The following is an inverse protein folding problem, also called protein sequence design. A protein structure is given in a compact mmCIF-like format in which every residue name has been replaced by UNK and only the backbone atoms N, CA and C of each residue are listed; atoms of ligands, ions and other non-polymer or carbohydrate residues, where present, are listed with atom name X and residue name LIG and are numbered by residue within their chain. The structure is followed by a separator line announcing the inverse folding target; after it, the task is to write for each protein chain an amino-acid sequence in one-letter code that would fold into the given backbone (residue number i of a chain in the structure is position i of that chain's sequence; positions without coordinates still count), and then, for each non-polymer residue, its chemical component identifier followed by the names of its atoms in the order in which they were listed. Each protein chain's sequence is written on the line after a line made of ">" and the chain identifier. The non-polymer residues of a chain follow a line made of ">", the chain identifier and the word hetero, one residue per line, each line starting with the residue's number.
data_IF_179078948046
#
_entry.id   IF_179078948046
#
_cell.length_a   1.000
_cell.length_b   1.000
_cell.length_c   1.000
_cell.angle_alpha   90.00
_cell.angle_beta   90.00
_cell.angle_gamma   90.00
#
_symmetry.space_group_name_H-M   'P 1'
#
loop_
_entity.id
_entity.type
_entity.pdbx_description
1 polymer ?
#
# COMPACT_ATOMS: atom_id res chain seq x y z
N UNK A 1 -31.25 -7.08 9.14
CA UNK A 1 -29.09 -7.23 8.79
C UNK A 1 -29.34 -6.29 7.62
N UNK A 2 -28.22 -5.20 7.45
CA UNK A 2 -28.75 -4.13 6.55
C UNK A 2 -28.70 -4.44 5.41
N UNK A 3 -28.16 -5.18 4.72
CA UNK A 3 -27.90 -5.94 3.30
C UNK A 3 -28.40 -7.34 3.08
N UNK A 4 -29.48 -7.31 3.79
CA UNK A 4 -29.86 -8.94 3.73
C UNK A 4 -30.80 -9.04 2.37
N UNK A 5 -30.67 -9.68 1.39
CA UNK A 5 -31.57 -10.02 0.28
C UNK A 5 -32.64 -8.45 -0.44
N UNK A 6 -31.16 -7.91 -0.88
CA UNK A 6 -31.23 -6.62 -1.42
C UNK A 6 -32.86 -6.32 -2.66
N UNK A 7 -32.92 -7.18 -3.14
CA UNK A 7 -34.04 -8.03 -3.96
C UNK A 7 -33.68 -6.96 -5.49
N UNK A 8 -34.62 -6.67 -6.61
CA UNK A 8 -34.41 -5.87 -7.64
C UNK A 8 -34.91 -4.71 -8.01
N UNK A 9 -35.72 -4.02 -7.14
CA UNK A 9 -36.35 -2.64 -7.03
C UNK A 9 -35.40 -1.51 -7.03
N UNK A 10 -36.01 -0.34 -7.31
CA UNK A 10 -34.98 0.57 -7.93
C UNK A 10 -34.45 0.97 -6.67
N UNK A 11 -34.64 0.85 -5.14
CA UNK A 11 -33.70 1.00 -4.61
C UNK A 11 -32.70 0.30 -4.04
N UNK A 12 -32.80 -1.15 -4.50
CA UNK A 12 -31.78 -1.73 -4.32
C UNK A 12 -30.86 -1.64 -5.07
N UNK A 13 -31.08 -1.22 -6.35
CA UNK A 13 -29.95 -0.67 -7.34
C UNK A 13 -28.26 -0.10 -6.50
N UNK A 14 -28.80 0.99 -5.80
CA UNK A 14 -28.06 1.89 -4.93
C UNK A 14 -27.08 1.38 -3.79
N UNK A 15 -28.56 0.37 -3.02
CA UNK A 15 -27.88 -0.50 -1.90
C UNK A 15 -27.04 -1.94 -2.07
N UNK A 16 -27.25 -2.19 -3.46
CA UNK A 16 -25.85 -3.36 -4.16
C UNK A 16 -24.66 -2.57 -4.43
N UNK A 17 -24.56 -1.14 -4.48
CA UNK A 17 -23.45 -0.84 -5.17
C UNK A 17 -22.85 -0.25 -4.19
N UNK A 18 -23.69 0.10 -2.64
CA UNK A 18 -23.55 0.91 -1.77
C UNK A 18 -22.60 -0.13 -0.54
N UNK A 19 -23.42 -1.48 -0.74
CA UNK A 19 -22.33 -2.96 -0.34
C UNK A 19 -21.24 -3.15 -0.77
N UNK A 20 -21.41 -3.25 -1.92
CA UNK A 20 -19.99 -3.50 -2.54
C UNK A 20 -18.77 -2.48 -2.55
N UNK A 21 -19.26 -1.60 -3.13
CA UNK A 21 -18.35 -0.48 -2.63
C UNK A 21 -17.57 0.07 -1.07
N UNK A 22 -18.32 -0.15 -0.48
CA UNK A 22 -18.36 -0.38 1.19
C UNK A 22 -17.26 -1.37 1.48
N UNK A 23 -17.72 -2.70 1.05
CA UNK A 23 -17.08 -3.55 1.48
C UNK A 23 -15.45 -3.88 0.99
N UNK A 24 -15.76 -3.10 -0.21
CA UNK A 24 -14.48 -3.18 -0.90
C UNK A 24 -13.17 -2.12 -0.71
N UNK A 25 -13.88 -1.27 0.34
CA UNK A 25 -13.34 0.40 0.66
C UNK A 25 -12.39 -0.32 2.45
N UNK A 26 -14.03 -0.79 2.83
CA UNK A 26 -13.39 -0.98 3.99
C UNK A 26 -12.14 -1.93 4.05
N UNK A 27 -12.21 -3.12 2.99
CA UNK A 27 -10.98 -4.26 3.21
C UNK A 27 -10.00 -3.34 2.38
N UNK A 28 -9.69 -2.65 1.92
CA UNK A 28 -8.57 -1.93 1.45
C UNK A 28 -8.14 -1.16 2.50
N UNK A 29 -8.92 -0.50 3.70
CA UNK A 29 -8.45 0.72 4.33
C UNK A 29 -7.96 -0.62 5.32
N UNK A 30 -8.53 -1.51 5.88
CA UNK A 30 -8.17 -2.48 7.21
C UNK A 30 -6.41 -3.16 6.87
N UNK A 31 -6.34 -2.75 5.74
CA UNK A 31 -4.75 -3.63 5.11
C UNK A 31 -3.98 -2.95 4.93
N UNK A 32 -4.11 -1.16 6.08
CA UNK A 32 -3.29 -0.60 6.38
C UNK A 32 -2.64 -0.63 7.87
N UNK A 33 -3.33 -1.61 8.74
CA UNK A 33 -2.95 -2.62 9.81
C UNK A 33 -2.00 -3.85 9.52
N UNK A 34 -1.56 -4.13 8.48
CA UNK A 34 0.06 -4.53 7.45
C UNK A 34 0.79 -3.75 7.77
N UNK A 35 0.84 -2.71 7.84
CA UNK A 35 1.84 -1.46 7.62
C UNK A 35 3.18 -1.53 8.65
N UNK A 36 2.86 -1.72 10.26
CA UNK A 36 4.23 -1.84 11.07
C UNK A 36 4.98 -3.28 10.31
N UNK A 37 4.29 -4.56 10.08
CA UNK A 37 5.31 -5.62 10.00
C UNK A 37 6.26 -5.40 8.25
N UNK A 38 5.31 -4.73 7.50
CA UNK A 38 6.25 -3.94 6.47
C UNK A 38 7.22 -3.19 6.93
N UNK A 39 7.34 -2.16 7.32
CA UNK A 39 8.54 -1.46 8.01
C UNK A 39 9.68 -2.39 8.99
N UNK A 40 9.24 -3.18 9.58
CA UNK A 40 10.03 -4.41 10.02
C UNK A 40 10.73 -5.13 8.90
N UNK A 41 9.80 -5.65 8.08
CA UNK A 41 9.84 -6.09 6.99
C UNK A 41 11.50 -6.00 6.68
N UNK A 42 11.16 -4.46 5.86
CA UNK A 42 12.04 -3.41 5.35
C UNK A 42 13.38 -3.40 6.23
N UNK A 43 13.52 -3.26 7.23
CA UNK A 43 14.33 -2.76 8.20
C UNK A 43 15.25 -4.29 7.87
N UNK A 44 14.63 -5.43 7.94
CA UNK A 44 16.19 -6.72 8.04
C UNK A 44 16.48 -6.39 7.10
N UNK A 45 15.50 -6.60 5.22
CA UNK A 45 16.00 -6.38 4.44
C UNK A 45 17.04 -5.30 4.01
N UNK A 46 17.39 -3.85 4.70
CA UNK A 46 18.30 -3.53 4.50
C UNK A 46 19.22 -3.73 5.06
N UNK A 47 19.51 -5.02 6.29
CA UNK A 47 20.71 -4.94 7.02
C UNK A 47 20.91 -6.17 6.10
N UNK A 48 19.81 -7.28 5.61
CA UNK A 48 20.73 -8.37 4.99
C UNK A 48 21.14 -8.10 3.27
N UNK A 49 20.21 -7.22 2.71
CA UNK A 49 21.00 -6.31 1.64
C UNK A 49 22.46 -6.36 1.95
N UNK A 50 22.76 -5.21 3.39
CA UNK A 50 23.83 -4.88 2.90
C UNK A 50 25.06 -6.30 3.30
N UNK A 51 24.86 -6.95 3.97
CA UNK A 51 25.32 -8.31 3.74
C UNK A 51 25.83 -9.46 2.37
N UNK A 52 24.52 -8.84 1.84
CA UNK A 52 25.02 -9.58 0.30
C UNK A 52 23.93 -10.80 0.36
N UNK A 53 22.63 -11.05 0.97
CA UNK A 53 22.56 -12.26 1.05
C UNK A 53 21.49 -12.38 -0.19
N UNK A 54 20.83 -11.37 -0.70
CA UNK A 54 19.91 -11.50 -1.30
C UNK A 54 19.50 -10.17 -2.42
N UNK A 55 18.90 -10.11 -3.71
CA UNK A 55 18.49 -9.17 -4.55
C UNK A 55 17.23 -8.61 -4.49
N UNK A 56 17.29 -7.24 -4.72
CA UNK A 56 15.95 -6.45 -4.77
C UNK A 56 14.75 -7.13 -5.58
N UNK A 57 14.73 -8.17 -6.27
CA UNK A 57 13.75 -8.40 -7.29
C UNK A 57 13.32 -10.04 -6.37
N UNK A 58 14.53 -10.64 -5.60
CA UNK A 58 13.91 -11.68 -4.92
C UNK A 58 13.08 -11.27 -3.89
N UNK A 59 13.19 -10.32 -3.14
CA UNK A 59 12.50 -10.22 -1.76
C UNK A 59 11.21 -9.81 -2.47
N UNK A 60 10.60 -8.90 -3.46
CA UNK A 60 9.57 -8.65 -4.53
C UNK A 60 8.62 -9.80 -4.27
N UNK A 61 9.61 -10.77 -4.97
CA UNK A 61 8.77 -11.84 -5.80
C UNK A 61 8.79 -13.02 -4.12
N UNK A 62 9.42 -12.73 -3.55
CA UNK A 62 9.24 -14.01 -2.13
C UNK A 62 8.00 -13.33 -1.04
N UNK A 63 8.19 -11.57 -1.15
CA UNK A 63 6.86 -11.35 -0.18
C UNK A 63 5.59 -11.30 -0.92
N UNK A 64 5.67 -11.30 -2.19
CA UNK A 64 4.02 -11.51 -2.87
C UNK A 64 3.60 -13.02 -2.41
N UNK A 65 5.07 -13.78 -2.88
CA UNK A 65 4.32 -15.09 -2.80
C UNK A 65 3.54 -15.61 -1.61
N UNK A 66 4.69 -15.07 -0.67
CA UNK A 66 4.31 -14.85 0.59
C UNK A 66 3.15 -14.80 1.13
N UNK A 67 2.75 -13.39 0.67
CA UNK A 67 1.06 -13.08 1.19
C UNK A 67 -0.08 -12.87 0.40
N UNK A 68 0.43 -14.00 -1.03
CA UNK A 68 -0.74 -14.43 -1.73
C UNK A 68 -1.32 -15.61 -1.39
N UNK A 69 -1.87 -16.26 -0.52
CA UNK A 69 -2.12 -17.53 0.16
C UNK A 69 -3.41 -16.80 1.10
N UNK A 70 -2.75 -15.53 2.16
CA UNK A 70 -3.63 -14.85 2.88
C UNK A 70 -4.79 -14.00 1.79
N UNK A 71 -3.66 -13.19 1.26
CA UNK A 71 -4.89 -12.19 0.23
C UNK A 71 -5.88 -13.39 -0.41
N UNK A 72 -5.47 -14.26 -0.76
CA UNK A 72 -6.82 -14.81 -1.87
C UNK A 72 -7.58 -15.16 -0.47
N UNK A 73 -7.34 -15.74 0.34
CA UNK A 73 -8.11 -16.25 1.43
C UNK A 73 -9.04 -15.55 1.95
N UNK A 74 -8.91 -14.18 2.24
CA UNK A 74 -9.61 -13.36 3.06
C UNK A 74 -10.57 -12.78 1.81
N UNK A 75 -9.96 -12.31 0.92
CA UNK A 75 -10.43 -12.57 -0.53
C UNK A 75 -11.95 -13.12 -0.61
N UNK A 76 -11.82 -14.24 -0.96
CA UNK A 76 -12.70 -15.45 -0.98
C UNK A 76 -13.87 -15.93 0.12
N UNK A 77 -13.23 -15.54 1.30
CA UNK A 77 -14.03 -15.53 2.16
C UNK A 77 -14.63 -14.68 2.70
N UNK A 78 -14.27 -13.21 2.52
CA UNK A 78 -15.25 -11.74 2.84
C UNK A 78 -15.88 -11.86 1.21
N UNK A 79 -15.76 -12.27 -0.07
CA UNK A 79 -16.23 -12.25 -1.17
C UNK A 79 -17.35 -13.22 -0.91
N UNK A 80 -17.52 -14.41 -0.27
CA UNK A 80 -18.26 -15.89 -0.41
C UNK A 80 -19.31 -14.85 0.86
N UNK A 81 -18.90 -14.78 2.05
CA UNK A 81 -20.18 -14.22 2.89
C UNK A 81 -20.85 -12.75 2.45
N UNK A 82 -20.22 -12.06 1.74
CA UNK A 82 -20.91 -10.62 0.88
C UNK A 82 -22.07 -11.14 -0.19
N UNK A 83 -21.41 -12.07 -0.98
CA UNK A 83 -21.80 -12.52 -2.07
C UNK A 83 -23.23 -13.41 -1.84
N UNK A 84 -23.63 -13.95 -0.61
CA UNK A 84 -24.53 -14.71 -0.31
C UNK A 84 -25.26 -14.14 0.30
N UNK A 85 -25.45 -13.08 1.15
CA UNK A 85 -25.84 -12.33 1.96
C UNK A 85 -26.98 -11.15 0.97
N UNK A 86 -25.88 -10.60 0.17
CA UNK A 86 -26.37 -9.46 -0.57
C UNK A 86 -27.40 -10.40 -1.82
N UNK A 87 -27.39 -11.19 -1.96
CA UNK A 87 -27.70 -12.05 -3.25
C UNK A 87 -27.32 -11.76 -4.18
N UNK A 88 -26.28 -11.47 -4.32
CA UNK A 88 -25.97 -10.89 -5.88
C UNK A 88 -25.94 -12.06 -7.08
N UNK A 89 -25.91 -11.18 -8.28
CA UNK A 89 -26.44 -11.76 -9.30
C UNK A 89 -26.10 -13.95 -9.65
N UNK A 90 -26.56 -14.71 -9.46
CA UNK A 90 -26.46 -15.48 -9.35
C UNK A 90 -25.31 -16.27 -10.95
N UNK A 91 -24.13 -17.07 -10.75
CA UNK A 91 -23.42 -17.59 -11.21
C UNK A 91 -21.97 -17.37 -10.80
N UNK A 92 -21.14 -18.91 -11.77
CA UNK A 92 -19.52 -18.58 -10.97
C UNK A 92 -18.95 -17.48 -11.32
N UNK A 93 -18.52 -17.38 -12.70
CA UNK A 93 -18.37 -16.24 -13.95
C UNK A 93 -18.40 -14.94 -12.45
N UNK A 94 -19.30 -14.91 -12.08
CA UNK A 94 -19.83 -13.14 -11.34
C UNK A 94 -19.08 -13.63 -10.16
N UNK A 95 -19.55 -14.68 -9.61
CA UNK A 95 -18.94 -14.95 -8.07
C UNK A 95 -17.24 -14.76 -8.12
N UNK A 96 -16.79 -15.55 -8.87
CA UNK A 96 -15.53 -15.52 -8.92
C UNK A 96 -14.52 -13.98 -9.25
N UNK A 97 -15.35 -13.23 -10.08
CA UNK A 97 -14.90 -11.96 -10.84
C UNK A 97 -14.88 -11.08 -9.41
N UNK A 98 -15.94 -10.94 -8.86
CA UNK A 98 -16.30 -10.26 -7.08
C UNK A 98 -15.11 -10.58 -6.84
N UNK A 99 -14.67 -11.50 -6.19
CA UNK A 99 -13.54 -12.52 -5.48
C UNK A 99 -12.07 -11.85 -5.78
N UNK A 100 -12.23 -11.97 -7.47
CA UNK A 100 -10.63 -11.59 -7.52
C UNK A 100 -10.37 -10.13 -8.02
N UNK A 101 -11.87 -9.53 -8.07
CA UNK A 101 -11.46 -8.32 -8.19
C UNK A 101 -11.07 -7.33 -6.62
N UNK A 102 -11.85 -8.23 -5.43
CA UNK A 102 -11.31 -7.60 -4.10
C UNK A 102 -9.90 -8.04 -4.16
N UNK A 103 -9.43 -9.11 -4.54
CA UNK A 103 -7.80 -9.85 -4.26
C UNK A 103 -7.20 -8.69 -5.21
N UNK A 104 -7.13 -8.06 -5.78
CA UNK A 104 -6.67 -7.34 -6.69
C UNK A 104 -6.25 -5.84 -6.21
N UNK A 105 -7.88 -5.59 -5.78
CA UNK A 105 -7.89 -4.43 -4.98
C UNK A 105 -6.78 -4.52 -3.63
N UNK A 106 -6.57 -5.08 -2.84
CA UNK A 106 -6.21 -5.12 -1.63
C UNK A 106 -4.82 -5.71 -1.98
N UNK A 107 -4.41 -6.40 -3.00
CA UNK A 107 -2.97 -6.66 -3.45
C UNK A 107 -2.63 -4.90 -3.97
N UNK A 108 -3.45 -4.12 -4.49
CA UNK A 108 -2.88 -3.12 -5.17
C UNK A 108 -2.48 -2.43 -3.96
N UNK A 109 -3.42 -1.78 -2.97
CA UNK A 109 -3.02 -1.25 -1.90
C UNK A 109 -2.09 -1.83 -0.87
N UNK A 110 -1.64 -3.38 -1.02
CA UNK A 110 -0.66 -3.86 0.19
C UNK A 110 0.87 -3.51 -1.14
N UNK A 111 0.85 -3.46 -2.21
CA UNK A 111 1.79 -2.74 -2.97
C UNK A 111 2.15 -1.16 -2.51
N UNK A 112 1.24 -0.09 -2.62
CA UNK A 112 1.40 1.04 -2.73
C UNK A 112 1.68 1.30 -0.71
N UNK A 113 1.46 0.31 -0.05
CA UNK A 113 1.74 0.65 1.44
C UNK A 113 2.83 -0.09 1.14
N UNK A 114 3.64 -0.95 0.58
CA UNK A 114 5.14 -1.46 0.59
C UNK A 114 6.16 -0.10 0.25
N UNK A 115 5.87 0.96 -1.25
CA UNK A 115 6.42 1.89 -1.70
C UNK A 115 6.36 2.84 -0.47
N UNK A 116 5.49 3.34 0.11
CA UNK A 116 5.35 4.08 1.10
C UNK A 116 6.22 3.70 2.38
N UNK A 117 6.37 2.76 2.76
CA UNK A 117 7.33 2.26 3.87
C UNK A 117 8.17 2.40 3.45
N UNK A 118 8.56 2.29 2.22
CA UNK A 118 10.30 2.65 1.36
C UNK A 118 10.74 3.84 1.77
N UNK A 119 9.63 4.78 1.76
CA UNK A 119 9.92 6.02 1.21
C UNK A 119 9.97 6.91 2.51
N UNK A 120 9.62 6.58 3.68
CA UNK A 120 8.67 7.35 4.94
C UNK A 120 10.28 6.70 5.71
N UNK A 121 10.61 7.45 6.74
CA UNK A 121 11.56 7.61 7.83
C UNK A 121 11.14 6.88 9.13
N UNK A 122 9.65 6.94 9.32
CA UNK A 122 8.96 6.69 10.62
C UNK A 122 7.81 6.27 10.27
N UNK A 123 7.24 5.41 11.93
CA UNK A 123 6.06 4.51 11.56
C UNK A 123 4.62 5.83 11.54
N UNK A 124 4.95 6.55 12.00
CA UNK A 124 3.53 7.40 11.95
C UNK A 124 3.30 8.06 10.87
N UNK A 125 4.61 8.54 10.26
CA UNK A 125 4.30 9.59 9.09
C UNK A 125 3.95 8.74 7.90
N UNK A 126 4.34 7.47 7.87
CA UNK A 126 4.37 6.20 7.19
C UNK A 126 2.76 5.73 6.98
N UNK A 127 1.81 5.78 8.85
CA UNK A 127 0.63 5.62 8.75
C UNK A 127 -0.80 6.64 8.31
N UNK A 128 0.07 8.11 8.86
CA UNK A 128 -0.67 9.45 7.92
C UNK A 128 -0.56 9.66 6.77
N UNK A 129 0.36 8.85 5.52
CA UNK A 129 0.41 9.41 4.39
C UNK A 129 0.25 8.12 3.98
N UNK A 130 -0.30 7.04 4.47
CA UNK A 130 -0.82 5.87 3.85
C UNK A 130 -2.15 5.48 3.89
N UNK A 131 -2.70 6.57 4.57
CA UNK A 131 -4.44 6.55 5.21
C UNK A 131 -4.56 7.76 4.17
N UNK A 132 -3.75 9.02 4.20
CA UNK A 132 -4.31 9.73 3.02
C UNK A 132 -4.26 9.60 2.46
N UNK A 133 -3.33 8.86 1.16
CA UNK A 133 -3.57 8.24 0.26
C UNK A 133 -4.86 7.46 -0.46
N UNK A 134 -5.31 6.61 0.95
CA UNK A 134 -6.36 5.58 0.51
C UNK A 134 -7.56 6.47 0.74
N UNK A 135 -7.90 7.53 1.82
CA UNK A 135 -8.90 8.53 1.34
C UNK A 135 -8.88 9.07 -0.47
N UNK A 136 -7.90 9.72 -0.38
CA UNK A 136 -7.68 9.92 -2.07
C UNK A 136 -8.02 8.96 -2.83
N UNK A 137 -7.71 7.83 -2.82
CA UNK A 137 -7.84 7.01 -4.27
C UNK A 137 -9.30 6.67 -3.66
N UNK A 138 -9.97 6.44 -2.50
CA UNK A 138 -11.69 6.13 -2.08
C UNK A 138 -12.65 7.31 -2.78
N UNK A 139 -12.20 8.99 -2.37
CA UNK A 139 -12.91 9.55 -2.63
C UNK A 139 -12.45 10.00 -4.47
N UNK A 140 -11.70 9.14 -5.18
CA UNK A 140 -11.69 9.34 -6.68
C UNK A 140 -11.81 7.89 -7.33
N UNK A 141 -12.76 7.20 -6.67
CA UNK A 141 -12.52 5.99 -7.04
C UNK A 141 -14.38 5.47 -7.63
N UNK A 142 -15.01 7.26 -7.89
CA UNK A 142 -16.43 6.94 -8.51
C UNK A 142 -17.34 6.76 -7.07
N UNK A 143 -17.27 6.20 -6.03
CA UNK A 143 -17.89 5.80 -5.22
C UNK A 143 -18.70 6.62 -4.48
N UNK A 144 -18.58 8.23 -4.38
CA UNK A 144 -18.73 9.02 -3.76
C UNK A 144 -19.40 10.43 -4.45
N UNK A 145 -18.47 10.02 -5.81
CA UNK A 145 -18.65 11.56 -6.44
C UNK A 145 -18.49 10.74 -8.08
N UNK A 146 -19.41 10.40 -9.26
CA UNK A 146 -19.27 9.76 -10.16
C UNK A 146 -18.48 10.50 -10.86
N UNK A 147 -17.55 9.77 -11.64
CA UNK A 147 -16.20 9.95 -12.28
C UNK A 147 -16.43 11.37 -13.05
N UNK A 148 -17.63 11.40 -14.09
CA UNK A 148 -17.78 12.58 -14.85
C UNK A 148 -17.70 13.73 -14.34
N UNK A 149 -18.11 13.49 -12.94
CA UNK A 149 -18.61 15.25 -12.42
C UNK A 149 -17.56 15.39 -11.72
N UNK A 150 -16.22 14.89 -11.57
CA UNK A 150 -15.20 15.37 -11.19
C UNK A 150 -14.47 16.15 -11.81
N UNK A 151 -13.46 17.24 -10.92
CA UNK A 151 -13.03 18.56 -11.70
C UNK A 151 -11.55 17.84 -13.11
N UNK A 152 -11.99 18.46 -13.83
CA UNK A 152 -11.59 17.81 -14.70
C UNK A 152 -9.63 18.00 -14.96
N UNK A 153 -9.09 18.66 -14.13
CA UNK A 153 -7.43 18.92 -14.57
C UNK A 153 -6.63 18.38 -13.71
N UNK A 154 -6.78 17.63 -12.50
CA UNK A 154 -6.21 17.01 -11.23
C UNK A 154 -6.72 15.77 -11.73
N UNK A 155 -8.39 15.83 -10.56
CA UNK A 155 -8.97 14.47 -10.19
C UNK A 155 -9.61 13.42 -11.31
N UNK A 156 -10.29 14.27 -12.32
CA UNK A 156 -10.22 13.03 -13.50
C UNK A 156 -8.98 12.76 -14.17
N UNK A 157 -8.71 13.21 -14.96
CA UNK A 157 -7.16 12.99 -15.49
C UNK A 157 -5.80 13.78 -14.26
N UNK A 158 -4.88 12.81 -13.88
CA UNK A 158 -4.92 11.17 -13.67
C UNK A 158 -5.09 10.70 -12.89
N UNK A 159 -5.51 11.48 -11.43
CA UNK A 159 -5.88 10.35 -10.31
C UNK A 159 -7.11 8.93 -10.60
N UNK A 160 -8.04 9.24 -11.11
CA UNK A 160 -8.80 8.51 -11.36
C UNK A 160 -8.78 7.28 -12.00
N UNK A 161 -7.52 7.83 -13.34
CA UNK A 161 -7.03 6.80 -14.19
C UNK A 161 -5.97 5.54 -13.62
N UNK A 162 -5.26 6.67 -12.30
CA UNK A 162 -4.42 5.86 -12.04
C UNK A 162 -4.87 5.03 -10.59
N UNK A 163 -5.90 5.56 -9.85
CA UNK A 163 -7.27 4.90 -9.04
C UNK A 163 -7.40 3.67 -9.30
N UNK A 164 -7.22 2.38 -8.82
CA UNK A 164 -7.91 0.99 -8.74
C UNK A 164 -9.32 1.29 -8.54
N UNK A 165 -9.59 2.02 -7.90
CA UNK A 165 -10.59 1.48 -7.05
C UNK A 165 -12.16 2.36 -8.55
N UNK A 166 -11.41 3.48 -9.33
CA UNK A 166 -12.54 3.64 -10.02
C UNK A 166 -12.48 2.45 -11.48
N UNK A 167 -11.39 1.70 -11.58
CA UNK A 167 -11.58 0.43 -12.21
C UNK A 167 -12.85 -1.25 -11.52
N UNK A 168 -12.18 -0.68 -10.61
CA UNK A 168 -12.76 -1.92 -9.30
C UNK A 168 -14.17 -1.47 -9.04
N UNK A 169 -14.51 -0.65 -9.29
CA UNK A 169 -15.89 -0.28 -9.37
C UNK A 169 -16.85 -0.23 -10.52
N UNK A 170 -16.38 0.10 -11.44
CA UNK A 170 -16.96 -0.07 -12.86
C UNK A 170 -17.09 -1.31 -13.05
N UNK A 171 -15.88 -2.32 -13.34
CA UNK A 171 -16.41 -3.37 -12.98
C UNK A 171 -17.36 -3.99 -12.67
N UNK A 172 -17.41 -4.14 -11.22
CA UNK A 172 -18.24 -4.40 -10.11
C UNK A 172 -19.73 -4.05 -10.86
N UNK A 173 -19.52 -2.68 -11.24
CA UNK A 173 -21.41 -2.40 -11.91
C UNK A 173 -21.76 -3.50 -13.12
N UNK A 174 -20.94 -3.54 -13.66
CA UNK A 174 -20.98 -4.46 -15.10
C UNK A 174 -21.07 -6.01 -14.51
N UNK A 175 -20.49 -6.53 -13.80
CA UNK A 175 -20.20 -7.67 -13.03
C UNK A 175 -21.54 -8.02 -12.87
N UNK A 176 -22.65 -6.98 -11.88
CA UNK A 176 -23.45 -7.36 -11.22
C UNK A 176 -25.00 -6.96 -11.71
N UNK A 177 -24.72 -5.92 -12.67
CA UNK A 177 -26.01 -5.21 -12.95
C UNK A 177 -26.26 -5.72 -14.65
N UNK A 178 -25.02 -5.91 -15.23
CA UNK A 178 -25.66 -6.45 -17.14
C UNK A 178 -26.36 -7.62 -16.79
N UNK A 179 -27.23 -8.12 -17.34
CA UNK A 179 -28.28 -8.74 -17.79
C UNK A 179 -29.31 -9.13 -16.42
N UNK A 180 -29.69 -7.83 -15.70
CA UNK A 180 -30.12 -7.75 -15.04
C UNK A 180 -31.45 -6.66 -15.04
N UNK A 181 -32.90 -6.79 -15.04
CA UNK A 181 -33.96 -5.94 -14.86
C UNK A 181 -34.35 -5.39 -13.46
N UNK A 182 -34.20 -3.96 -13.35
CA UNK A 182 -35.05 -3.70 -12.24
C UNK A 182 -36.04 -3.16 -12.34
N UNK A 183 -36.86 -2.66 -11.40
CA UNK A 183 -38.45 -2.30 -11.24
C UNK A 183 -38.67 -0.79 -11.50
N UNK A 184 -39.30 0.01 -12.15
CA UNK A 184 -38.74 1.29 -12.47
C UNK A 184 -39.33 2.13 -10.78
N UNK A 185 -38.99 3.55 -10.87
CA UNK A 185 -39.02 3.98 -9.41
C UNK A 185 -40.91 3.96 -9.28
N UNK A 186 -41.08 4.30 -10.47
CA UNK A 186 -42.89 4.73 -10.98
C UNK A 186 -43.07 3.78 -11.40
N UNK A 187 -44.54 3.68 -10.18
CA UNK A 187 -45.48 2.20 -10.68
C UNK A 187 -45.74 2.96 -12.59
N UNK A 188 -45.65 1.92 -13.38
CA UNK A 188 -45.97 1.64 -15.33
C UNK A 188 -45.25 2.46 -15.95
N UNK A 189 -44.04 2.59 -15.10
CA UNK A 189 -42.52 2.74 -16.36
C UNK A 189 -42.33 1.46 -16.87
N UNK A 190 -41.32 1.76 -17.48
CA UNK A 190 -40.98 -0.06 -18.44
C UNK A 190 -39.82 -0.10 -17.19
N UNK A 191 -39.56 -1.35 -17.01
CA UNK A 191 -38.52 -2.21 -15.95
C UNK A 191 -37.28 -1.21 -16.64
N UNK A 192 -36.18 -0.86 -15.52
CA UNK A 192 -34.61 -0.88 -16.19
C UNK A 192 -33.91 -1.90 -16.33
N UNK A 193 -33.32 -2.26 -17.55
CA UNK A 193 -32.20 -2.72 -17.79
C UNK A 193 -30.84 -2.68 -17.17
N UNK A 194 -30.23 -3.09 -16.85
CA UNK A 194 -28.84 -2.99 -15.78
C UNK A 194 -27.84 -2.07 -16.68
N UNK A 195 -27.87 -2.46 -18.02
CA UNK A 195 -27.16 -1.30 -18.94
C UNK A 195 -27.53 -0.42 -19.26
N UNK A 196 -29.04 0.21 -18.96
CA UNK A 196 -29.87 1.73 -18.36
C UNK A 196 -29.54 1.94 -17.47
N UNK A 197 -29.38 1.39 -16.35
CA UNK A 197 -28.94 1.53 -15.25
C UNK A 197 -26.89 2.33 -15.25
N UNK A 198 -26.52 1.36 -15.86
CA UNK A 198 -24.88 1.57 -15.65
C UNK A 198 -24.68 2.93 -16.91
N UNK A 199 -25.34 2.79 -17.64
CA UNK A 199 -25.37 4.15 -18.51
C UNK A 199 -26.13 5.31 -17.88
N UNK A 200 -27.07 5.10 -17.84
CA UNK A 200 -27.63 6.65 -17.02
C UNK A 200 -27.45 7.33 -15.68
N UNK A 201 -27.49 5.85 -14.92
CA UNK A 201 -27.44 6.36 -13.23
C UNK A 201 -25.93 6.91 -13.32
N UNK A 202 -25.21 5.42 -13.49
CA UNK A 202 -23.91 5.69 -12.98
C UNK A 202 -23.02 6.42 -14.07
N UNK A 203 -23.10 6.79 -15.25
CA UNK A 203 -22.55 7.53 -16.50
C UNK A 203 -21.58 6.50 -16.74
N UNK A 204 -21.15 5.43 -16.54
CA UNK A 204 -20.46 4.87 -17.11
C UNK A 204 -20.16 4.01 -18.45
N UNK A 205 -19.20 3.99 -19.40
CA UNK A 205 -19.49 3.52 -20.33
C UNK A 205 -19.31 1.74 -20.72
N UNK A 206 -20.61 1.30 -21.02
CA UNK A 206 -20.42 -0.38 -21.30
C UNK A 206 -19.96 -0.66 -22.54
N UNK A 207 -19.28 0.11 -23.22
CA UNK A 207 -18.69 -0.25 -24.38
C UNK A 207 -17.61 -1.49 -24.45
N UNK A 208 -16.32 -1.84 -23.24
CA UNK A 208 -15.69 -2.25 -22.94
C UNK A 208 -16.17 -3.49 -21.77
N UNK A 209 -16.20 -4.76 -22.00
CA UNK A 209 -16.21 -5.86 -21.10
C UNK A 209 -15.50 -5.83 -20.02
N UNK A 210 -16.52 -6.45 -18.96
CA UNK A 210 -15.94 -6.27 -17.04
C UNK A 210 -14.65 -6.66 -17.20
N UNK A 211 -14.26 -7.62 -17.78
CA UNK A 211 -12.57 -8.22 -17.48
C UNK A 211 -11.39 -7.45 -17.89
N UNK A 212 -11.72 -6.39 -18.90
CA UNK A 212 -10.43 -5.07 -19.27
C UNK A 212 -10.58 -4.04 -17.85
N UNK A 213 -11.50 -3.85 -17.06
CA UNK A 213 -11.54 -3.25 -15.98
C UNK A 213 -10.85 -3.83 -14.63
N UNK A 214 -11.26 -5.60 -14.81
CA UNK A 214 -10.14 -6.36 -14.13
C UNK A 214 -8.52 -6.31 -14.49
N UNK A 215 -8.65 -6.53 -15.79
CA UNK A 215 -7.03 -6.23 -16.33
C UNK A 215 -6.50 -5.16 -16.25
N UNK A 216 -6.43 -3.65 -16.39
CA UNK A 216 -6.86 -2.48 -15.58
C UNK A 216 -5.81 -2.64 -14.39
N UNK A 217 -7.18 -3.26 -13.29
CA UNK A 217 -6.25 -3.49 -11.98
C UNK A 217 -5.02 -4.39 -11.60
N UNK A 218 -5.84 -5.09 -12.50
CA UNK A 218 -3.98 -5.75 -12.47
C UNK A 218 -3.08 -5.26 -12.76
N UNK A 219 -3.00 -4.68 -14.38
CA UNK A 219 -2.09 -3.86 -14.51
C UNK A 219 -1.49 -2.79 -13.70
N UNK A 220 -2.55 -2.16 -13.06
CA UNK A 220 -2.06 -1.11 -11.24
C UNK A 220 -1.08 -1.93 -10.60
N UNK A 221 -1.64 -2.93 -10.39
CA UNK A 221 -0.83 -3.90 -9.19
C UNK A 221 0.60 -3.70 -9.70
N UNK A 222 0.37 -4.39 -11.01
CA UNK A 222 2.15 -4.63 -11.97
C UNK A 222 2.51 -3.58 -11.59
N UNK A 223 2.12 -2.33 -12.35
CA UNK A 223 2.48 -0.79 -12.22
C UNK A 223 3.66 -0.36 -10.81
N UNK A 224 2.40 -0.36 -10.17
CA UNK A 224 2.82 -0.40 -8.51
C UNK A 224 3.91 -1.55 -7.99
N UNK A 225 4.26 -2.34 -8.68
CA UNK A 225 5.15 -3.84 -8.16
C UNK A 225 6.50 -3.10 -8.54
N UNK A 226 6.89 -3.10 -9.78
CA UNK A 226 7.61 -2.22 -10.45
C UNK A 226 8.05 -0.77 -10.02
N UNK A 227 7.11 -0.18 -9.40
CA UNK A 227 7.87 1.55 -8.98
C UNK A 227 8.30 1.41 -7.72
N UNK A 228 7.85 0.07 -6.42
CA UNK A 228 8.98 -0.35 -5.76
C UNK A 228 9.78 -0.89 -5.95
N UNK A 229 10.20 -1.69 -7.10
CA UNK A 229 11.04 -1.93 -7.17
C UNK A 229 12.29 -0.96 -8.18
N UNK A 230 12.05 0.07 -8.47
CA UNK A 230 12.09 1.11 -9.16
C UNK A 230 12.96 2.15 -7.57
N UNK A 231 11.90 2.60 -6.77
CA UNK A 231 12.15 3.11 -5.46
C UNK A 231 13.27 2.34 -4.48
N UNK A 232 13.52 1.59 -4.62
CA UNK A 232 14.20 0.84 -3.62
C UNK A 232 15.73 0.39 -4.70
N UNK A 233 15.80 0.03 -6.16
CA UNK A 233 16.63 0.52 -6.50
C UNK A 233 17.42 1.99 -6.52
N UNK A 234 16.50 3.18 -6.99
CA UNK A 234 17.15 4.63 -6.49
C UNK A 234 17.76 4.58 -5.27
N UNK A 235 16.81 4.43 -3.48
CA UNK A 235 17.20 4.35 -2.62
C UNK A 235 18.91 3.13 -2.66
N UNK A 236 19.31 2.48 -3.07
CA UNK A 236 19.80 1.60 -2.97
C UNK A 236 21.04 2.54 -3.91
N UNK A 237 20.93 3.15 -5.21
CA UNK A 237 22.52 4.15 -5.84
C UNK A 237 22.28 5.16 -5.12
N UNK A 238 21.33 5.55 -4.40
CA UNK A 238 21.56 7.33 -3.37
C UNK A 238 21.56 7.01 -2.26
N UNK A 239 22.08 6.11 -1.65
CA UNK A 239 22.52 6.07 0.15
C UNK A 239 24.25 6.09 -0.11
N UNK A 240 24.87 5.59 -0.83
CA UNK A 240 26.44 5.74 -0.62
C UNK A 240 26.44 7.74 -0.78
N UNK A 241 25.41 7.76 -1.87
CA UNK A 241 25.88 9.87 -2.22
C UNK A 241 24.80 10.35 -1.13
N UNK A 242 24.43 10.01 -0.96
CA UNK A 242 23.82 10.60 1.18
C UNK A 242 24.84 10.57 1.75
N UNK A 243 25.30 9.47 2.15
CA UNK A 243 26.41 9.38 2.73
C UNK A 243 27.40 10.08 2.96
N UNK A 244 27.79 10.05 1.56
CA UNK A 244 28.66 10.84 0.92
C UNK A 244 28.36 12.55 1.28
N UNK A 245 27.79 12.84 0.98
CA UNK A 245 27.09 14.17 1.18
C UNK A 245 27.68 14.97 2.61
N UNK A 246 26.33 13.96 3.70
CA UNK A 246 26.43 13.89 5.07
C UNK A 246 27.72 14.10 5.30
N UNK A 247 28.80 12.72 4.99
CA UNK A 247 30.27 12.77 5.50
C UNK A 247 30.71 14.17 4.91
N UNK A 248 30.85 14.59 4.08
CA UNK A 248 31.38 16.24 3.70
C UNK A 248 31.24 17.47 4.55
N UNK A 249 29.58 17.18 4.74
CA UNK A 249 29.30 18.14 5.83
C UNK A 249 29.66 17.98 7.01
N UNK A 250 29.70 16.75 7.35
CA UNK A 250 30.49 16.94 8.99
C UNK A 250 31.58 17.43 9.08
N UNK A 251 32.51 16.66 8.15
CA UNK A 251 34.48 16.86 7.79
C UNK A 251 34.00 18.39 7.58
N UNK A 252 32.84 19.01 7.06
CA UNK A 252 32.91 20.54 7.05
C UNK A 252 33.12 21.56 7.95
N UNK A 253 32.46 20.96 9.05
CA UNK A 253 31.59 21.48 10.45
C UNK A 253 32.79 20.95 11.84
N UNK A 254 33.51 19.57 11.32
CA UNK A 254 35.13 19.63 12.16
C UNK A 254 36.20 20.36 12.07
N UNK A 255 36.55 20.46 10.86
CA UNK A 255 37.87 21.78 10.28
C UNK A 255 37.33 23.23 10.35
N UNK A 256 35.59 23.67 10.73
CA UNK A 256 35.51 24.71 11.36
C UNK A 256 35.78 24.54 12.92
N UNK A 257 35.78 23.26 13.15
CA UNK A 257 36.33 23.96 15.27
C UNK A 257 37.80 23.99 14.92
N UNK A 258 38.12 24.88 15.72
CA UNK A 258 39.16 25.36 16.06
C UNK A 258 40.55 24.70 16.90
N UNK A 259 39.97 22.92 17.42
CA UNK A 259 40.78 22.51 18.12
C UNK A 259 41.38 21.91 16.94
N UNK A 260 40.97 21.57 15.75
CA UNK A 260 41.80 20.86 14.03
C UNK A 260 42.35 21.47 13.41
N UNK A 261 42.63 22.86 13.99
CA UNK A 261 43.17 24.00 12.78
C UNK A 261 44.27 24.15 12.83
N UNK A 262 45.10 23.34 14.47
CA UNK A 262 46.28 23.04 15.19
C UNK A 262 46.90 21.89 15.40
N UNK A 263 46.93 20.93 14.37
CA UNK A 263 47.87 19.94 14.01
C UNK A 263 48.57 20.82 12.86
N UNK A 264 49.76 21.14 13.24
CA UNK A 264 51.13 20.94 12.63
C UNK A 264 51.21 20.01 11.71
N UNK A 265 51.68 19.38 10.79
CA UNK A 265 52.03 18.36 10.19
C UNK A 265 53.73 18.29 10.58
N UNK A 266 53.69 17.12 11.69
CA UNK A 266 54.40 16.33 12.16
C UNK A 266 55.35 14.92 11.18
N UNK A 267 55.15 15.72 10.42
CA UNK A 267 56.71 14.75 9.54
C UNK A 267 57.90 15.09 10.00
N UNK A 268 58.80 14.68 9.52
CA UNK A 268 60.49 14.68 10.48
C UNK A 268 60.73 15.40 11.56
N UNK A 269 61.11 15.30 12.41
CA UNK A 269 62.60 14.92 12.78
C UNK A 269 62.62 13.86 13.92
N UNK A 270 63.60 12.69 13.35
CA UNK A 270 64.19 12.24 13.85
C UNK A 270 65.46 11.91 14.50
N UNK A 271 65.02 12.83 16.07
CA UNK A 271 65.93 12.63 17.05
C UNK A 271 64.94 13.03 18.55
N UNK A 272 65.59 12.24 19.30
CA UNK A 272 66.08 12.33 21.05
C UNK A 272 63.96 12.55 21.47
N UNK A 273 63.63 11.44 22.28
CA UNK A 273 62.93 11.69 23.99
C UNK A 273 62.64 10.38 24.04
N UNK A 274 63.52 9.53 24.65
CA UNK A 274 63.34 8.20 25.56
C UNK A 274 62.28 8.84 26.90
N UNK A 275 60.95 8.50 27.25
CA UNK A 275 60.40 8.55 28.14
C UNK A 275 59.36 7.44 28.00
N UNK A 276 59.53 6.66 29.06
CA UNK A 276 58.57 5.43 29.55
C UNK A 276 57.14 5.90 29.98
N UNK A 277 55.93 5.71 29.55
CA UNK A 277 54.89 5.60 30.41
C UNK A 277 53.87 4.50 29.75
N UNK A 278 54.54 3.07 30.47
CA UNK A 278 53.39 2.22 30.72
C UNK A 278 51.89 2.45 31.13
N UNK A 279 50.64 2.72 30.67
CA UNK A 279 49.35 2.54 31.21
C UNK A 279 49.03 1.22 31.06
N UNK A 280 48.69 0.47 31.54
CA UNK A 280 48.37 -0.93 31.67
C UNK A 280 46.67 -1.02 31.19
N UNK A 281 46.18 -2.31 30.65
CA UNK A 281 44.64 -2.75 30.66
C UNK A 281 44.17 -2.76 31.54
N UNK A 282 42.74 -1.80 31.72
CA UNK A 282 42.28 -1.99 32.85
C UNK A 282 41.52 -3.81 32.69
N UNK A 283 41.49 -3.93 33.59
CA UNK A 283 41.19 -5.50 33.99
C UNK A 283 39.49 -5.75 34.38
N UNK A 284 39.00 -6.70 33.82
CA UNK A 284 37.95 -7.66 34.15
C UNK A 284 37.49 -7.91 35.93
N UNK A 285 37.89 -7.33 36.63
CA UNK A 285 36.82 -8.12 38.11
C UNK A 285 36.62 -7.17 39.01
N UNK A 286 35.17 -6.23 38.59
CA UNK A 286 34.40 -5.80 39.69
C UNK A 286 32.78 -5.86 38.86
N UNK A 287 32.58 -7.17 38.92
CA UNK A 287 31.11 -7.97 38.22
C UNK A 287 31.45 -9.16 39.22
N UNK A 288 31.08 -9.14 41.31
CA UNK A 288 30.23 -9.89 42.22
C UNK A 288 29.98 -9.42 43.29
N UNK A 289 28.79 -9.30 43.29
CA UNK A 289 28.09 -8.36 44.55
C UNK A 289 26.08 -8.84 44.62
N UNK A 290 25.91 -9.97 44.27
CA UNK A 290 24.69 -10.23 45.01
C UNK A 290 23.89 -10.47 45.91
N UNK A 291 22.61 -9.72 45.53
CA UNK A 291 21.68 -10.41 46.38
C UNK A 291 21.10 -8.90 46.97
N UNK A 292 19.51 -9.17 46.27
CA UNK A 292 18.53 -8.57 46.74
C UNK A 292 18.35 -9.42 48.30
N UNK A 293 17.35 -8.97 49.60
CA UNK A 293 15.88 -8.80 49.40
C UNK A 293 15.21 -7.59 49.72
N UNK A 294 14.06 -7.79 49.41
CA UNK A 294 12.83 -7.28 50.29
C UNK A 294 12.47 -6.06 50.89
N UNK A 295 11.24 -6.00 50.04
CA UNK A 295 10.07 -4.74 50.82
C UNK A 295 9.95 -3.84 51.81
N UNK A 296 9.33 -3.06 51.66
CA UNK A 296 8.26 -2.28 52.61
C UNK A 296 7.21 -1.70 50.56
#
# INVERSE_FOLDING_TARGET
>A
TIFYDVGYSYTSILARVSCGGFITGFMTFMSIGGFPSFLEEMKVFYKERMSGYYGVAVYILSNYISSFPFLVSISVITGTITYNLVKFRPGFSHYAFFCLNLFFSVSVIESLMMVVASLVPNFLMGLITGAGLIGIIMMTSGFFRLLPDLPKIFWRYPVSYISYGSWAIQGGYKNDFLGLEFEPLFPGEPKMTGEEVINKVFRVQVTHSKWWDLAAVAGILVCYRLLFFVVLKLRERAGPALKAIQAKRTMKNLDRRPSFKRMPSLSLSLSSMSSRRHQPLRSLSSQEGLNSPAHY
#
